data_IF_357116862004
#
_entry.id   IF_357116862004
#
_cell.length_a   1.000
_cell.length_b   1.000
_cell.length_c   1.000
_cell.angle_alpha   90.00
_cell.angle_beta   90.00
_cell.angle_gamma   90.00
#
_symmetry.space_group_name_H-M   'P 1'
#
loop_
_entity.id
_entity.type
_entity.pdbx_description
1 polymer ?
#
# COMPACT_ATOMS: atom_id res chain seq x y z
N UNK A 1 12.93 -17.32 -11.34
CA UNK A 1 11.40 -16.85 -11.27
C UNK A 1 10.97 -15.87 -10.67
N UNK A 2 10.70 -14.08 -11.05
CA UNK A 2 10.67 -13.17 -9.87
C UNK A 2 9.32 -13.02 -10.11
N UNK A 3 8.53 -13.26 -8.86
CA UNK A 3 7.11 -12.59 -8.69
C UNK A 3 6.71 -11.35 -7.93
N UNK A 4 6.44 -10.66 -8.59
CA UNK A 4 6.22 -9.28 -8.07
C UNK A 4 4.52 -8.74 -7.07
N UNK A 5 4.38 -8.51 -6.06
CA UNK A 5 2.84 -8.45 -5.36
C UNK A 5 2.85 -6.45 -5.49
N UNK A 6 1.47 -6.36 -5.83
CA UNK A 6 1.09 -5.47 -5.67
C UNK A 6 -0.47 -5.34 -4.99
N UNK A 7 -0.49 -4.06 -4.02
CA UNK A 7 -1.81 -3.59 -3.31
C UNK A 7 -2.36 -2.74 -3.77
N UNK A 8 -3.58 -2.94 -4.27
CA UNK A 8 -4.55 -2.18 -5.18
C UNK A 8 -6.29 -1.78 -5.51
N UNK A 9 -6.91 -0.97 -5.33
CA UNK A 9 -8.11 -0.76 -4.82
C UNK A 9 -8.67 -0.78 -6.27
N UNK A 10 -7.85 0.43 -7.75
CA UNK A 10 -8.18 0.32 -9.10
C UNK A 10 -9.47 1.05 -9.19
N UNK A 11 -9.60 1.90 -8.32
CA UNK A 11 -11.21 2.84 -8.22
C UNK A 11 -11.11 3.59 -8.77
N UNK A 12 -10.67 3.87 -10.26
CA UNK A 12 -10.99 3.28 -11.17
C UNK A 12 -9.24 2.52 -11.67
N UNK A 13 -9.16 1.68 -12.69
CA UNK A 13 -7.83 1.70 -13.10
C UNK A 13 -7.85 2.69 -13.77
N UNK A 14 -5.96 3.54 -14.08
CA UNK A 14 -5.67 4.27 -14.56
C UNK A 14 -4.17 4.35 -15.40
N UNK A 15 -4.12 5.09 -15.63
CA UNK A 15 -2.31 5.10 -16.46
C UNK A 15 -1.45 5.03 -15.37
N UNK A 16 -1.49 5.77 -14.27
CA UNK A 16 -0.34 5.82 -13.03
C UNK A 16 -0.39 3.90 -12.89
N UNK A 17 -1.36 3.41 -12.52
CA UNK A 17 -1.49 1.98 -12.07
C UNK A 17 -1.02 1.05 -12.96
N UNK A 18 -1.30 1.53 -14.79
CA UNK A 18 -0.54 0.80 -15.97
C UNK A 18 0.75 0.87 -15.53
N UNK A 19 1.30 2.04 -15.31
CA UNK A 19 2.66 2.46 -14.82
C UNK A 19 3.67 1.83 -14.14
N UNK A 20 2.57 1.64 -12.94
CA UNK A 20 3.31 0.59 -11.92
C UNK A 20 3.30 -0.92 -12.35
N UNK A 21 2.64 -1.46 -13.44
CA UNK A 21 2.77 -2.72 -13.64
C UNK A 21 3.51 -2.78 -14.46
N UNK A 22 3.92 -1.75 -15.23
CA UNK A 22 4.77 -1.67 -16.60
C UNK A 22 6.57 -1.57 -15.57
N UNK A 23 6.30 -0.96 -14.99
CA UNK A 23 7.69 -0.76 -14.13
C UNK A 23 8.18 -1.77 -13.10
N UNK A 24 7.27 -2.27 -12.83
CA UNK A 24 7.20 -3.52 -11.90
C UNK A 24 7.61 -4.58 -13.38
N UNK A 25 7.51 -4.64 -14.12
CA UNK A 25 8.11 -5.87 -15.41
C UNK A 25 9.28 -5.49 -15.86
N UNK A 26 9.35 -4.01 -16.11
CA UNK A 26 10.47 -3.95 -17.32
C UNK A 26 11.65 -3.47 -16.32
N UNK A 27 11.49 -2.73 -15.13
CA UNK A 27 12.77 -2.27 -13.91
C UNK A 27 12.85 -3.24 -13.31
N UNK A 28 11.43 -3.95 -12.14
CA UNK A 28 11.89 -4.90 -11.15
C UNK A 28 12.35 -6.33 -11.71
N UNK A 29 12.24 -6.43 -13.33
CA UNK A 29 12.42 -7.87 -13.66
C UNK A 29 11.35 -8.59 -13.28
N UNK A 30 10.31 -8.37 -12.94
CA UNK A 30 9.14 -9.41 -12.93
C UNK A 30 8.57 -10.65 -13.92
N UNK A 31 8.51 -11.93 -13.70
CA UNK A 31 8.35 -12.69 -14.64
C UNK A 31 6.76 -12.69 -14.42
N UNK A 32 6.11 -12.86 -13.09
CA UNK A 32 4.87 -12.57 -12.62
C UNK A 32 4.06 -11.21 -12.14
N UNK A 33 3.23 -10.52 -12.33
CA UNK A 33 2.81 -9.97 -11.33
C UNK A 33 1.21 -10.08 -10.75
N UNK A 34 1.05 -10.44 -9.54
CA UNK A 34 0.09 -10.88 -8.72
C UNK A 34 -0.27 -9.72 -8.17
N UNK A 35 -1.71 -9.44 -8.11
CA UNK A 35 -2.12 -7.89 -7.46
C UNK A 35 -3.34 -8.69 -6.44
N UNK A 36 -2.95 -8.10 -5.16
CA UNK A 36 -4.04 -7.97 -3.81
C UNK A 36 -5.30 -6.52 -4.17
N UNK A 37 -6.54 -6.99 -5.13
CA UNK A 37 -7.25 -5.91 -5.19
C UNK A 37 -8.61 -6.21 -4.28
N UNK A 38 -9.02 -4.83 -3.72
CA UNK A 38 -10.24 -4.55 -3.20
C UNK A 38 -11.61 -5.14 -3.65
N UNK A 39 -12.27 -5.91 -3.63
CA UNK A 39 -13.59 -5.83 -4.31
C UNK A 39 -14.47 -4.62 -4.23
N UNK A 40 -15.79 -5.45 -3.93
CA UNK A 40 -16.95 -3.82 -4.13
C UNK A 40 -17.24 -3.05 -3.12
N UNK A 41 -16.32 -2.80 -2.47
CA UNK A 41 -15.68 -2.47 -1.48
C UNK A 41 -14.44 -1.94 -1.14
N UNK A 42 -14.04 -0.61 -0.91
CA UNK A 42 -13.01 -0.03 -1.20
C UNK A 42 -12.57 0.29 0.34
N UNK A 43 -11.10 1.05 0.67
CA UNK A 43 -10.66 1.51 2.01
C UNK A 43 -11.80 2.49 2.62
N UNK A 44 -11.95 2.21 3.94
CA UNK A 44 -13.25 2.71 4.70
C UNK A 44 -14.47 2.97 4.28
N UNK A 45 -14.50 1.54 3.43
CA UNK A 45 -15.95 1.20 3.27
C UNK A 45 -16.79 2.09 2.32
N UNK A 46 -16.43 3.02 1.47
CA UNK A 46 -17.27 3.11 0.54
C UNK A 46 -17.44 1.82 -0.63
N UNK A 47 -18.18 1.99 -1.63
CA UNK A 47 -18.36 1.23 -2.37
C UNK A 47 -17.77 1.97 -3.65
N UNK A 48 -17.10 0.85 -4.54
CA UNK A 48 -16.51 1.00 -5.69
C UNK A 48 -16.94 1.59 -6.98
N UNK A 49 -16.10 2.73 -7.57
CA UNK A 49 -16.78 3.07 -8.59
C UNK A 49 -16.96 2.25 -9.60
N UNK A 50 -16.35 0.93 -10.05
CA UNK A 50 -16.65 0.31 -10.75
C UNK A 50 -17.04 -1.19 -10.52
N UNK A 51 -17.67 -2.31 -10.79
CA UNK A 51 -17.26 -3.90 -10.58
C UNK A 51 -16.53 -4.48 -10.53
N UNK A 52 -16.02 -5.23 -9.38
CA UNK A 52 -14.44 -5.64 -9.11
C UNK A 52 -14.22 -6.34 -10.53
N UNK A 53 -15.36 -7.49 -10.97
CA UNK A 53 -14.29 -7.93 -12.13
C UNK A 53 -14.36 -7.16 -13.26
N UNK A 54 -14.82 -6.39 -13.55
CA UNK A 54 -14.31 -4.98 -14.39
C UNK A 54 -12.84 -4.66 -14.52
N UNK A 55 -13.12 -4.17 -13.26
CA UNK A 55 -11.23 -3.39 -12.04
C UNK A 55 -10.25 -4.50 -12.76
N UNK A 56 -10.66 -6.00 -12.47
CA UNK A 56 -9.94 -7.22 -12.24
C UNK A 56 -9.51 -7.08 -14.00
N UNK A 57 -10.65 -7.19 -14.85
CA UNK A 57 -10.25 -7.34 -16.14
C UNK A 57 -9.44 -6.31 -16.48
N UNK A 58 -9.45 -4.74 -16.37
CA UNK A 58 -8.82 -3.71 -16.83
C UNK A 58 -7.39 -4.06 -16.72
N UNK A 59 -6.97 -4.90 -14.87
CA UNK A 59 -5.60 -4.42 -14.87
C UNK A 59 -4.51 -5.69 -15.66
N UNK A 60 -5.45 -7.16 -15.45
CA UNK A 60 -5.58 -7.91 -16.43
C UNK A 60 -4.44 -7.46 -18.13
N UNK A 61 -5.74 -6.47 -18.46
CA UNK A 61 -5.34 -5.95 -19.92
C UNK A 61 -4.29 -5.06 -19.77
N UNK A 62 -3.76 -4.65 -18.51
CA UNK A 62 -2.52 -3.58 -18.31
C UNK A 62 -1.56 -4.88 -18.19
N UNK A 63 -1.48 -5.63 -18.38
CA UNK A 63 -0.17 -7.03 -18.29
C UNK A 63 -0.36 -7.30 -16.71
N UNK A 64 -1.25 -7.36 -15.56
CA UNK A 64 -1.12 -8.25 -14.75
C UNK A 64 -1.79 -9.46 -14.82
N UNK A 65 -0.49 -11.03 -13.93
CA UNK A 65 -0.97 -11.68 -14.51
C UNK A 65 -1.45 -12.55 -13.62
N UNK A 66 -2.19 -12.04 -12.54
CA UNK A 66 -3.09 -12.93 -11.39
C UNK A 66 -3.53 -11.52 -10.28
N UNK A 67 -5.24 -11.81 -10.82
CA UNK A 67 -5.80 -11.10 -9.39
C UNK A 67 -6.31 -11.53 -8.66
N UNK A 68 -6.52 -11.18 -6.93
CA UNK A 68 -6.90 -12.23 -5.80
C UNK A 68 -7.72 -10.99 -5.35
N UNK A 69 -8.90 -11.29 -4.89
CA UNK A 69 -9.77 -10.35 -4.40
C UNK A 69 -9.44 -10.24 -2.98
N UNK A 70 -9.12 -9.11 -2.06
CA UNK A 70 -8.78 -8.71 -0.63
C UNK A 70 -10.27 -9.53 0.01
N UNK A 71 -10.51 -9.90 1.26
CA UNK A 71 -11.34 -10.35 2.15
C UNK A 71 -11.98 -8.74 2.71
N UNK A 72 -13.29 -8.77 2.37
CA UNK A 72 -13.96 -7.06 2.82
C UNK A 72 -13.56 -6.58 4.09
N UNK A 73 -13.31 -7.35 4.95
CA UNK A 73 -12.80 -7.03 5.85
C UNK A 73 -11.47 -6.41 6.20
N UNK A 74 -10.54 -6.32 5.25
CA UNK A 74 -9.64 -5.76 5.06
C UNK A 74 -9.56 -4.80 4.16
N UNK A 75 -10.31 -5.28 3.16
CA UNK A 75 -10.31 -3.99 2.02
C UNK A 75 -11.35 -2.90 2.80
N UNK A 76 -12.14 -2.81 3.52
CA UNK A 76 -12.90 -1.77 4.20
C UNK A 76 -11.94 -1.16 5.32
N UNK A 77 -11.38 -1.72 6.12
CA UNK A 77 -9.86 -1.29 7.06
C UNK A 77 -9.45 0.25 6.89
N UNK A 78 -8.93 0.68 7.59
CA UNK A 78 -7.72 1.91 7.68
C UNK A 78 -6.70 1.54 7.05
N UNK A 79 -6.20 2.82 6.47
CA UNK A 79 -4.95 2.39 5.38
C UNK A 79 -3.71 1.27 6.33
N UNK A 80 -3.53 1.47 7.44
CA UNK A 80 -2.63 0.61 8.26
C UNK A 80 -3.64 -1.22 7.52
N UNK A 81 -4.42 -1.06 7.99
CA UNK A 81 -5.12 -2.35 7.82
C UNK A 81 -5.33 -3.02 6.55
N UNK A 82 -5.55 -1.96 5.84
CA UNK A 82 -6.05 -2.80 4.39
C UNK A 82 -4.50 -3.11 3.84
N UNK A 83 -3.44 -2.31 3.85
CA UNK A 83 -1.66 -3.15 3.50
C UNK A 83 -1.55 -4.17 4.85
N UNK A 84 -1.71 -4.53 5.89
CA UNK A 84 -1.38 -5.89 6.21
C UNK A 84 -2.37 -6.88 5.67
N UNK A 85 -3.92 -6.78 5.68
CA UNK A 85 -4.38 -7.33 4.67
C UNK A 85 -4.07 -8.08 3.51
N UNK A 86 -3.62 -6.69 2.76
CA UNK A 86 -2.77 -7.11 1.30
C UNK A 86 -1.63 -8.11 1.29
N UNK A 87 -0.74 -7.77 2.33
CA UNK A 87 0.63 -8.02 2.88
C UNK A 87 0.30 -9.42 2.78
N UNK A 88 -0.78 -9.77 4.17
CA UNK A 88 -0.58 -11.41 4.32
C UNK A 88 -1.26 -12.01 3.41
N UNK A 89 -2.43 -11.64 2.17
CA UNK A 89 -2.79 -12.17 1.17
C UNK A 89 -1.20 -12.80 0.25
N UNK A 90 -0.77 -11.81 0.11
CA UNK A 90 0.37 -11.95 -0.71
C UNK A 90 1.60 -13.28 -0.46
N UNK A 91 2.02 -12.76 1.00
CA UNK A 91 2.55 -13.53 1.78
C UNK A 91 2.13 -14.99 1.76
N UNK A 92 0.79 -15.23 2.27
CA UNK A 92 0.41 -16.29 2.20
C UNK A 92 0.19 -17.69 1.13
N UNK A 93 0.25 -16.94 0.20
CA UNK A 93 0.79 -17.58 -1.88
C UNK A 93 2.04 -18.33 -1.35
N UNK A 94 2.96 -17.78 -0.69
CA UNK A 94 3.97 -18.42 -0.59
C UNK A 94 4.94 -18.52 -1.99
N UNK A 95 4.43 -17.83 -2.60
CA UNK A 95 5.12 -17.53 -4.14
C UNK A 95 5.68 -16.01 -4.53
N UNK A 96 5.33 -14.91 -3.85
CA UNK A 96 5.68 -13.57 -3.76
C UNK A 96 7.13 -13.02 -3.44
N UNK A 97 8.24 -12.99 -3.96
CA UNK A 97 8.99 -12.33 -3.88
C UNK A 97 9.59 -10.75 -3.06
N UNK A 98 8.52 -10.24 -3.61
CA UNK A 98 8.56 -8.60 -3.75
C UNK A 98 7.59 -7.95 -3.39
N UNK A 99 7.33 -6.97 -2.92
CA UNK A 99 6.15 -5.38 -3.26
C UNK A 99 6.35 -4.48 -3.94
N UNK A 100 5.62 -4.05 -5.01
CA UNK A 100 5.62 -2.94 -5.45
C UNK A 100 4.77 -1.58 -5.05
N UNK A 101 5.17 -0.49 -4.89
CA UNK A 101 4.07 0.36 -4.05
C UNK A 101 4.43 1.86 -5.03
N UNK A 102 3.90 2.63 -4.50
CA UNK A 102 4.26 3.98 -5.35
C UNK A 102 4.42 5.03 -4.30
N UNK A 103 5.49 5.63 -4.02
CA UNK A 103 6.07 6.31 -3.05
C UNK A 103 6.05 7.89 -3.57
N UNK A 104 6.17 8.78 -3.24
CA UNK A 104 6.83 10.00 -3.66
C UNK A 104 7.96 10.84 -3.76
N UNK A 105 8.62 9.78 -2.33
CA UNK A 105 10.07 10.02 -2.13
C UNK A 105 11.33 9.27 -3.29
N UNK A 106 10.52 8.14 -3.57
CA UNK A 106 11.05 6.62 -4.32
C UNK A 106 12.39 5.90 -3.62
N UNK A 107 12.52 6.30 -2.61
CA UNK A 107 13.60 6.01 -1.60
C UNK A 107 13.50 4.75 -0.19
N UNK A 108 13.47 3.73 -0.45
CA UNK A 108 13.07 2.34 0.39
C UNK A 108 13.76 2.74 1.25
N UNK A 109 15.40 3.09 1.69
CA UNK A 109 15.85 3.26 2.62
C UNK A 109 15.17 4.10 4.03
N UNK A 110 14.91 5.22 3.38
CA UNK A 110 14.31 6.31 4.26
C UNK A 110 12.52 5.78 4.82
N UNK A 111 11.97 5.27 3.87
CA UNK A 111 10.92 4.36 4.13
C UNK A 111 10.95 3.14 5.11
N UNK A 112 11.84 2.53 5.02
CA UNK A 112 12.22 1.50 5.76
C UNK A 112 12.47 2.49 7.48
N UNK A 113 14.00 3.11 7.53
CA UNK A 113 13.85 3.96 8.64
C UNK A 113 12.94 4.38 9.41
N UNK A 114 11.47 5.32 8.60
CA UNK A 114 10.36 5.69 9.20
C UNK A 114 9.49 4.63 9.42
N UNK A 115 9.37 3.48 9.41
CA UNK A 115 8.68 2.62 9.34
C UNK A 115 9.30 2.05 10.73
N UNK A 116 11.06 1.76 10.91
CA UNK A 116 11.13 1.21 12.03
C UNK A 116 10.78 2.21 13.49
N UNK A 117 10.91 3.31 13.15
CA UNK A 117 10.53 4.31 13.79
C UNK A 117 9.07 4.40 14.38
N UNK A 118 8.48 4.01 13.53
CA UNK A 118 6.40 3.51 13.78
C UNK A 118 6.33 2.75 14.69
N UNK A 119 7.29 1.65 14.28
CA UNK A 119 7.57 -0.16 15.14
C UNK A 119 7.69 0.12 16.58
N UNK A 120 8.87 1.06 16.46
CA UNK A 120 9.60 1.11 18.03
C UNK A 120 8.94 2.05 18.52
N UNK A 121 8.33 2.92 18.23
CA UNK A 121 7.85 4.27 19.18
C UNK A 121 8.63 4.79 20.31
N UNK A 122 10.18 4.75 19.71
CA UNK A 122 10.61 5.82 21.02
C UNK A 122 10.46 6.77 21.77
N UNK A 123 10.89 7.13 22.84
CA UNK A 123 10.35 7.77 23.68
C UNK A 123 10.38 9.09 23.21
N UNK A 124 11.17 9.79 22.49
CA UNK A 124 11.07 10.78 22.22
C UNK A 124 10.12 11.38 20.95
N UNK A 125 9.79 9.90 20.26
CA UNK A 125 8.69 10.36 19.02
C UNK A 125 7.32 10.11 20.09
N UNK A 126 7.18 9.33 21.14
CA UNK A 126 6.13 9.46 21.98
C UNK A 126 5.54 10.38 22.61
N UNK A 127 6.85 10.90 23.00
CA UNK A 127 6.49 12.65 23.40
C UNK A 127 6.01 13.59 22.68
N UNK A 128 6.61 13.91 21.14
CA UNK A 128 6.53 14.74 20.34
C UNK A 128 4.76 14.68 19.70
N UNK A 129 5.05 13.40 19.94
CA UNK A 129 3.38 12.98 19.31
C UNK A 129 2.66 13.30 20.16
N UNK A 130 2.17 13.24 21.37
CA UNK A 130 1.68 13.71 22.62
C UNK A 130 1.20 15.35 22.73
N UNK A 131 2.83 16.00 22.35
CA UNK A 131 2.49 17.16 22.69
C UNK A 131 2.12 17.99 21.21
N UNK A 132 2.32 17.49 20.32
CA UNK A 132 1.13 18.22 18.92
C UNK A 132 -0.27 17.17 19.00
N UNK A 133 -0.58 16.05 19.64
CA UNK A 133 -1.81 16.43 19.84
C UNK A 133 -2.80 16.86 20.68
N UNK A 134 -2.02 17.43 21.88
CA UNK A 134 -2.44 18.29 22.78
C UNK A 134 -2.49 20.12 22.41
N UNK A 135 -2.40 20.16 21.19
CA UNK A 135 -2.48 21.14 20.17
C UNK A 135 -3.52 21.04 19.46
N UNK A 136 -4.25 20.24 19.26
CA UNK A 136 -5.78 20.04 18.46
C UNK A 136 -5.34 19.62 17.18
N UNK A 137 -3.95 19.54 16.78
CA UNK A 137 -3.73 18.66 15.37
C UNK A 137 -4.26 17.55 15.08
N UNK A 138 -4.54 17.07 13.85
CA UNK A 138 -4.59 15.50 13.43
C UNK A 138 -3.77 14.45 13.61
N UNK A 139 -4.17 13.51 14.05
CA UNK A 139 -2.94 12.18 14.36
C UNK A 139 -2.37 12.03 12.87
N UNK A 140 -2.95 12.55 11.70
CA UNK A 140 -1.85 12.41 10.82
C UNK A 140 -0.84 13.28 10.51
N UNK A 141 -1.22 14.47 10.59
CA UNK A 141 -0.56 15.86 11.16
C UNK A 141 0.67 15.77 11.54
N UNK A 142 -0.06 15.43 13.13
CA UNK A 142 1.08 14.93 14.24
C UNK A 142 2.32 13.79 14.15
N UNK A 143 1.72 13.06 13.23
CA UNK A 143 2.77 12.10 12.69
C UNK A 143 3.48 12.32 11.75
N UNK A 144 3.61 13.26 10.71
CA UNK A 144 4.34 14.01 10.05
C UNK A 144 5.09 14.80 10.54
N UNK A 145 4.84 15.63 11.59
CA UNK A 145 5.66 16.52 12.18
C UNK A 145 6.84 16.30 13.16
N UNK A 146 6.44 14.62 13.82
CA UNK A 146 7.26 14.44 14.48
C UNK A 146 8.74 13.49 13.39
N UNK A 147 8.47 13.42 12.68
CA UNK A 147 9.96 12.84 11.56
C UNK A 147 10.62 14.07 11.44
N UNK A 148 9.91 15.44 11.25
CA UNK A 148 10.87 16.53 10.78
C UNK A 148 11.90 17.23 11.47
N UNK A 149 11.97 16.71 13.16
CA UNK A 149 13.02 16.71 13.93
C UNK A 149 14.09 15.41 14.08
N UNK A 150 13.77 14.34 13.46
CA UNK A 150 14.30 13.08 13.78
C UNK A 150 15.56 12.91 12.60
N UNK A 151 15.42 13.41 11.49
CA UNK A 151 16.13 14.03 10.08
C UNK A 151 17.08 15.00 10.01
N UNK A 152 17.19 15.93 11.05
CA UNK A 152 18.19 16.76 10.88
C UNK A 152 19.60 16.77 11.73
#
# INVERSE_FOLDING_TARGET
MKVVGIIAEYNPFHKGHEYQIRYAREILGADYIVIAMSGDFVQRGAPALMEKHLRAEMALLGSADLILEMPVQTATASAEGFAAGGVSLLDGLGVVDELCFGSECGDTETLMNIAQILIKEPFEYRKLLQQNLRTGMSFPCCKKQCFDPLHA
#
